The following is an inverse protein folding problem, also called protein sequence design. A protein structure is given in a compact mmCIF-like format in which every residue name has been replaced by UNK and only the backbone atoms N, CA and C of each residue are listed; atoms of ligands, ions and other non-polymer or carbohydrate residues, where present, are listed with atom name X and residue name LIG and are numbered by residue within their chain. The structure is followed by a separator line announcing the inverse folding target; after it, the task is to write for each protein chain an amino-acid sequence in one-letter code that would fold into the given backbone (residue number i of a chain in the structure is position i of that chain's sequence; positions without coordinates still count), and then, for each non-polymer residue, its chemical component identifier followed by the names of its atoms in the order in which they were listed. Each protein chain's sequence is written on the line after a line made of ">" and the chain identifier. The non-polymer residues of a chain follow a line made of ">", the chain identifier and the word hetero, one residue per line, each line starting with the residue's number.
data_IF_951446543170
#
_entry.id   IF_951446543170
#
_cell.length_a   1.000
_cell.length_b   1.000
_cell.length_c   1.000
_cell.angle_alpha   90.00
_cell.angle_beta   90.00
_cell.angle_gamma   90.00
#
_symmetry.space_group_name_H-M   'P 1'
#
loop_
_entity.id
_entity.type
_entity.pdbx_description
1 polymer ?
#
# COMPACT_ATOMS: atom_id res chain seq x y z
N UNK A 1 -7.35 8.13 14.07
CA UNK A 1 -6.41 8.73 14.33
C UNK A 1 -6.38 9.56 13.26
N UNK A 2 -6.18 10.53 12.77
CA UNK A 2 -6.30 11.45 11.69
C UNK A 2 -4.88 11.52 11.35
N UNK A 3 -4.03 11.42 9.71
CA UNK A 3 -2.72 11.43 9.63
C UNK A 3 -3.09 13.31 9.30
N UNK A 4 -2.01 13.79 9.78
CA UNK A 4 -1.77 15.30 9.20
C UNK A 4 -1.00 15.00 7.99
N UNK A 5 -1.24 15.79 6.88
CA UNK A 5 -0.97 15.69 5.48
C UNK A 5 0.26 16.72 5.47
N UNK A 6 0.71 17.72 6.31
CA UNK A 6 1.79 17.84 6.56
C UNK A 6 2.89 16.71 7.21
N UNK A 7 2.74 15.78 7.44
CA UNK A 7 3.65 14.78 7.87
C UNK A 7 3.98 13.80 6.58
N UNK A 8 5.75 13.81 6.58
CA UNK A 8 5.63 13.17 5.43
C UNK A 8 4.92 11.70 5.21
N UNK A 9 4.89 11.37 6.52
CA UNK A 9 4.42 9.76 6.41
C UNK A 9 3.24 9.74 6.50
N UNK A 10 2.56 10.98 6.13
CA UNK A 10 1.17 10.55 5.56
C UNK A 10 1.18 10.09 4.16
N UNK A 11 2.21 9.78 3.28
CA UNK A 11 1.96 9.37 1.60
C UNK A 11 1.92 7.81 2.12
N UNK A 12 2.69 7.61 3.26
CA UNK A 12 2.96 5.72 2.81
C UNK A 12 1.92 5.33 3.74
N UNK A 13 1.58 5.97 4.37
CA UNK A 13 -0.24 5.79 4.82
C UNK A 13 -1.27 5.15 3.62
N UNK A 14 -1.64 5.87 2.98
CA UNK A 14 -2.57 5.46 1.89
C UNK A 14 -2.13 4.71 0.59
N UNK A 15 -0.61 4.64 1.20
CA UNK A 15 -0.21 3.63 -0.71
C UNK A 15 0.14 2.65 0.28
N UNK A 16 -0.07 2.31 1.64
CA UNK A 16 -0.36 1.45 1.95
C UNK A 16 -1.88 0.48 2.29
N UNK A 17 -2.81 1.38 1.88
CA UNK A 17 -4.00 0.99 2.12
C UNK A 17 -4.55 0.70 0.30
N UNK A 18 -4.04 1.10 -0.35
CA UNK A 18 -3.82 0.87 -1.73
C UNK A 18 -3.33 -0.76 -2.11
N UNK A 19 -2.37 -0.61 -1.55
CA UNK A 19 -1.46 -2.12 -1.91
C UNK A 19 -2.21 -2.64 -1.39
N UNK A 20 -2.79 -2.53 0.16
CA UNK A 20 -3.70 -4.15 0.98
C UNK A 20 -4.94 -4.32 -0.22
N UNK A 21 -5.41 -2.85 -0.79
CA UNK A 21 -6.44 -2.91 -1.45
C UNK A 21 -6.44 -4.13 -2.78
N UNK A 22 -5.44 -3.85 -3.27
CA UNK A 22 -5.08 -4.34 -4.94
C UNK A 22 -4.56 -5.62 -4.77
N UNK A 23 -3.82 -5.89 -3.20
CA UNK A 23 -3.56 -7.37 -3.19
C UNK A 23 -5.01 -8.47 -2.78
N UNK A 24 -6.00 -7.79 -2.58
CA UNK A 24 -7.02 -8.11 -1.85
C UNK A 24 -8.03 -8.58 -2.92
N UNK A 25 -8.14 -7.58 -3.57
CA UNK A 25 -8.78 -8.18 -5.33
C UNK A 25 -8.14 -9.07 -6.07
N UNK A 26 -6.78 -8.96 -6.19
CA UNK A 26 -6.05 -9.63 -6.64
C UNK A 26 -6.07 -11.72 -5.94
N UNK A 27 -6.72 -11.39 -5.06
CA UNK A 27 -6.39 -12.81 -3.98
C UNK A 27 -5.98 -13.45 -3.60
N UNK A 28 -4.71 -12.65 -3.38
CA UNK A 28 -3.55 -13.18 -2.55
C UNK A 28 -3.49 -12.63 -1.01
N UNK A 29 -2.60 -13.44 -0.46
CA UNK A 29 -2.28 -13.28 0.86
C UNK A 29 -1.12 -12.44 1.29
N UNK A 30 -0.72 -11.99 2.53
CA UNK A 30 0.48 -11.37 2.67
C UNK A 30 1.40 -12.06 2.41
N UNK A 31 1.47 -13.31 2.92
CA UNK A 31 2.47 -14.04 2.89
C UNK A 31 2.74 -14.56 0.99
N UNK A 32 1.69 -14.66 0.31
CA UNK A 32 2.13 -14.73 -0.72
C UNK A 32 2.24 -13.33 -2.08
N UNK A 33 1.92 -12.17 -1.25
CA UNK A 33 2.55 -11.23 -2.03
C UNK A 33 4.26 -11.51 -1.55
N UNK A 34 4.43 -10.94 -0.31
CA UNK A 34 5.72 -11.28 0.19
C UNK A 34 6.86 -12.35 -0.62
N UNK A 35 6.12 -13.58 -0.82
CA UNK A 35 6.81 -14.78 -1.51
C UNK A 35 7.34 -13.75 -2.95
N UNK A 36 6.34 -13.64 -3.96
CA UNK A 36 6.29 -13.04 -5.21
C UNK A 36 7.28 -11.53 -5.41
N UNK A 37 7.08 -11.05 -4.43
CA UNK A 37 7.96 -9.80 -4.48
C UNK A 37 9.31 -10.05 -3.72
N UNK A 38 9.62 -10.82 -3.44
CA UNK A 38 10.95 -10.87 -2.52
C UNK A 38 11.22 -10.48 -1.07
N UNK A 39 10.45 -10.07 -0.42
CA UNK A 39 10.47 -8.90 0.83
C UNK A 39 9.53 -9.76 1.76
N UNK A 40 9.84 -9.81 2.96
CA UNK A 40 9.34 -10.54 3.91
C UNK A 40 7.70 -10.26 4.24
N UNK A 41 7.63 -11.30 5.26
CA UNK A 41 5.46 -10.76 5.23
C UNK A 41 5.51 -9.89 6.39
N UNK A 42 6.27 -9.63 7.24
CA UNK A 42 6.22 -8.22 8.34
C UNK A 42 6.55 -7.09 7.24
N UNK A 43 7.31 -7.40 6.21
CA UNK A 43 7.90 -5.94 5.77
C UNK A 43 6.29 -5.66 4.85
N UNK A 44 5.41 -6.77 4.34
CA UNK A 44 4.29 -6.39 3.81
C UNK A 44 3.46 -6.05 4.73
N UNK A 45 3.28 -6.47 6.14
CA UNK A 45 2.10 -6.17 6.96
C UNK A 45 2.46 -4.89 7.43
N UNK A 46 3.84 -4.48 7.28
CA UNK A 46 4.08 -3.09 8.24
C UNK A 46 3.36 -2.15 6.82
N UNK A 47 4.13 -2.26 6.04
CA UNK A 47 3.39 -1.25 4.81
C UNK A 47 2.08 -1.06 4.91
N UNK A 48 1.17 -2.47 4.91
CA UNK A 48 -0.15 -1.98 5.07
C UNK A 48 -0.79 -1.64 5.95
N UNK A 49 -0.54 -2.30 7.49
CA UNK A 49 -0.38 -1.36 8.16
C UNK A 49 -0.30 -0.28 8.88
N UNK A 50 0.65 0.17 8.32
CA UNK A 50 0.91 1.66 8.20
C UNK A 50 1.78 2.04 9.65
N UNK A 51 2.97 1.17 10.19
CA UNK A 51 3.37 0.82 11.27
C UNK A 51 5.12 1.74 11.43
N UNK A 52 4.73 2.56 10.78
CA UNK A 52 5.81 3.74 10.63
C UNK A 52 6.53 3.19 9.56
N UNK A 53 6.32 2.82 8.64
CA UNK A 53 7.46 1.89 7.20
C UNK A 53 7.41 2.41 6.69
N UNK A 54 8.63 3.16 6.01
CA UNK A 54 8.82 3.73 4.73
C UNK A 54 9.09 2.58 3.88
N UNK A 55 9.24 2.98 2.52
CA UNK A 55 9.73 1.91 1.45
C UNK A 55 10.37 2.84 0.42
N UNK A 56 10.87 2.47 -0.58
CA UNK A 56 11.35 3.15 -1.63
C UNK A 56 10.66 2.70 -3.12
N UNK A 57 10.51 4.13 -4.10
CA UNK A 57 10.11 4.15 -5.26
C UNK A 57 10.03 2.85 -5.82
N UNK A 58 11.33 2.25 -5.69
CA UNK A 58 11.62 0.91 -6.58
C UNK A 58 10.66 -0.22 -5.92
N UNK A 59 10.52 -0.11 -4.50
CA UNK A 59 10.09 -1.11 -3.54
C UNK A 59 8.26 -0.77 -4.26
N UNK A 60 7.94 0.18 -4.40
CA UNK A 60 6.70 0.47 -4.87
C UNK A 60 6.04 0.11 -6.26
N UNK A 61 7.42 0.38 -6.90
CA UNK A 61 7.41 -0.03 -8.60
C UNK A 61 7.28 -2.25 -8.78
N UNK A 62 7.97 -2.40 -7.64
CA UNK A 62 7.83 -3.83 -7.58
C UNK A 62 6.92 -4.19 -7.46
N UNK A 63 6.11 -3.56 -6.35
CA UNK A 63 4.86 -3.86 -6.22
C UNK A 63 3.76 -3.92 -7.09
N UNK A 64 3.53 -2.59 -7.32
CA UNK A 64 2.74 -2.11 -8.86
C UNK A 64 2.62 -3.62 -9.60
N UNK A 65 4.25 -3.99 -10.37
CA UNK A 65 4.13 -5.08 -11.05
C UNK A 65 3.37 -6.40 -10.46
N UNK A 66 3.75 -6.29 -9.58
CA UNK A 66 3.31 -7.90 -8.63
C UNK A 66 1.54 -8.14 -8.75
N UNK A 67 1.10 -6.67 -8.70
CA UNK A 67 -0.06 -6.69 -8.38
C UNK A 67 -1.12 -6.53 -9.62
N UNK A 68 -0.40 -6.17 -10.49
CA UNK A 68 -0.89 -6.09 -12.29
C UNK A 68 -1.39 -4.54 -12.06
N UNK A 69 -1.20 -3.45 -11.21
CA UNK A 69 -2.02 -2.33 -11.42
C UNK A 69 -0.88 -1.42 -11.58
N UNK A 70 -1.43 0.10 -12.49
CA UNK A 70 -0.41 0.74 -12.37
C UNK A 70 0.11 1.39 -11.67
N UNK A 71 1.47 2.02 -11.45
CA UNK A 71 2.20 2.28 -10.09
C UNK A 71 1.13 3.77 -9.61
N UNK A 72 1.02 4.76 -9.79
CA UNK A 72 0.25 5.67 -10.29
C UNK A 72 -1.44 4.87 -9.40
N UNK A 73 -2.15 4.15 -9.35
CA UNK A 73 -3.15 4.18 -8.97
C UNK A 73 -2.63 3.66 -7.41
N UNK A 74 -1.40 3.06 -7.20
CA UNK A 74 -1.17 2.91 -5.60
C UNK A 74 -0.92 4.19 -4.99
N UNK A 75 -0.70 5.70 -5.45
CA UNK A 75 -0.62 6.56 -5.07
C UNK A 75 -1.46 7.64 -5.29
N UNK A 76 -2.36 7.10 -5.48
CA UNK A 76 -3.91 8.04 -5.70
C UNK A 76 -4.31 7.61 -3.91
N UNK A 77 -4.68 8.84 -3.49
CA UNK A 77 -5.36 8.27 -2.15
C UNK A 77 -7.17 8.82 -2.35
N UNK A 78 -7.06 7.64 -1.97
CA UNK A 78 -8.79 7.53 -2.01
C UNK A 78 -9.61 7.57 -1.02
N UNK A 79 -10.79 8.67 -0.98
CA UNK A 79 -11.53 9.11 0.41
C UNK A 79 -12.33 8.27 0.49
N UNK A 80 -13.06 8.24 1.38
CA UNK A 80 -14.20 7.92 1.44
C UNK A 80 -15.77 8.75 1.02
N UNK A 81 -15.96 7.96 0.30
CA UNK A 81 -17.37 8.82 -0.24
C UNK A 81 -18.50 9.07 1.01
N UNK A 82 -17.79 9.69 1.98
CA UNK A 82 -19.02 9.75 2.49
C UNK A 82 -19.91 10.90 2.45
N UNK A 83 -21.15 10.73 2.65
CA UNK A 83 -22.13 11.25 2.69
C UNK A 83 -22.38 11.36 1.21
N UNK A 84 -22.07 11.04 0.30
CA UNK A 84 -22.14 11.74 -0.36
C UNK A 84 -23.12 12.14 -1.31
N UNK A 85 -23.18 12.21 -1.39
CA UNK A 85 -24.41 12.30 -1.29
C UNK A 85 -24.36 12.59 -2.13
#
# INVERSE_FOLDING_TARGET
>A
MKFDRNDENYVYGFIGKNVKKYRKQKGLTQAKLAELSNYSKQFISNIENNVHQTFSIGTLWRLSLILEVDMYKLCIEEKEKEGIL
#
